data_IF_115574553775
#
_entry.id   IF_115574553775
#
_cell.length_a   1.000
_cell.length_b   1.000
_cell.length_c   1.000
_cell.angle_alpha   90.00
_cell.angle_beta   90.00
_cell.angle_gamma   90.00
#
_symmetry.space_group_name_H-M   'P 1'
#
loop_
_entity.id
_entity.type
_entity.pdbx_description
1 polymer ?
#
# COMPACT_ATOMS: atom_id res chain seq x y z
N UNK A 1 -6.21 -19.31 -17.53
CA UNK A 1 -6.88 -17.77 -17.39
C UNK A 1 -6.92 -17.45 -19.23
N UNK A 2 -7.58 -16.23 -19.28
CA UNK A 2 -8.44 -16.11 -20.75
C UNK A 2 -6.99 -15.66 -21.88
N UNK A 3 -6.83 -16.39 -22.48
CA UNK A 3 -5.92 -16.08 -23.58
C UNK A 3 -4.41 -16.13 -23.37
N UNK A 4 -4.26 -16.86 -22.07
CA UNK A 4 -2.53 -16.87 -21.96
C UNK A 4 -2.30 -18.26 -22.18
N UNK A 5 -2.83 -18.50 -23.59
CA UNK A 5 -1.79 -19.44 -24.56
C UNK A 5 0.02 -19.77 -24.35
N UNK A 6 0.65 -20.89 -24.60
CA UNK A 6 1.95 -20.87 -24.33
C UNK A 6 2.73 -19.92 -25.51
N UNK A 7 2.11 -20.33 -26.89
CA UNK A 7 2.04 -19.05 -27.88
C UNK A 7 1.94 -18.13 -27.60
N UNK A 8 0.64 -17.91 -27.13
CA UNK A 8 0.82 -15.72 -26.87
C UNK A 8 1.75 -15.62 -25.49
N UNK A 9 2.09 -16.23 -24.89
CA UNK A 9 2.99 -15.96 -24.03
C UNK A 9 4.38 -15.83 -24.66
N UNK A 10 4.49 -16.67 -25.31
CA UNK A 10 5.69 -16.65 -26.05
C UNK A 10 6.28 -15.90 -26.86
N UNK A 11 4.91 -15.23 -27.81
CA UNK A 11 4.83 -13.98 -28.74
C UNK A 11 5.20 -12.90 -27.53
N UNK A 12 4.38 -12.46 -26.25
CA UNK A 12 4.24 -11.65 -25.63
C UNK A 12 6.02 -11.33 -24.77
N UNK A 13 5.98 -12.43 -24.43
CA UNK A 13 7.84 -12.50 -24.03
C UNK A 13 8.69 -12.20 -24.51
N UNK A 14 8.78 -12.15 -26.18
CA UNK A 14 9.79 -12.02 -27.52
C UNK A 14 10.83 -13.22 -26.70
N UNK A 15 10.07 -14.83 -26.35
CA UNK A 15 11.03 -15.74 -25.94
C UNK A 15 10.73 -16.61 -27.47
N UNK A 16 11.43 -17.78 -27.32
CA UNK A 16 11.55 -18.84 -27.71
C UNK A 16 11.42 -20.16 -26.95
N UNK A 17 10.34 -20.95 -27.54
CA UNK A 17 10.11 -21.66 -27.42
C UNK A 17 10.56 -22.91 -27.59
N UNK A 18 11.21 -24.11 -26.80
CA UNK A 18 11.13 -25.16 -26.45
C UNK A 18 9.66 -26.16 -25.98
N UNK A 19 9.57 -27.37 -27.03
CA UNK A 19 8.97 -28.40 -26.27
C UNK A 19 7.76 -29.21 -27.62
N UNK A 20 6.99 -29.75 -27.15
CA UNK A 20 5.96 -30.27 -28.22
C UNK A 20 4.84 -29.31 -28.46
N UNK A 21 4.97 -29.10 -29.76
CA UNK A 21 4.03 -28.41 -30.84
C UNK A 21 2.40 -28.40 -30.05
N UNK A 22 2.46 -29.48 -30.01
CA UNK A 22 0.98 -30.14 -29.52
C UNK A 22 0.27 -29.59 -28.39
N UNK A 23 1.23 -28.21 -27.74
CA UNK A 23 0.85 -27.81 -26.42
C UNK A 23 0.63 -26.22 -26.41
N UNK A 24 1.45 -25.59 -27.66
CA UNK A 24 1.15 -24.20 -27.53
C UNK A 24 -0.06 -23.77 -27.61
N UNK A 25 -0.78 -23.98 -27.99
CA UNK A 25 -2.33 -23.55 -28.00
C UNK A 25 -3.34 -23.87 -26.53
N UNK A 26 -2.50 -24.71 -25.63
CA UNK A 26 -2.83 -24.87 -24.34
C UNK A 26 -2.79 -23.60 -23.49
N UNK A 27 -3.61 -23.16 -22.60
CA UNK A 27 -3.82 -22.02 -21.31
C UNK A 27 -3.43 -22.10 -20.44
N UNK A 28 -3.21 -21.12 -19.78
CA UNK A 28 -2.06 -21.87 -18.05
C UNK A 28 -3.64 -21.24 -17.16
N UNK A 29 -3.44 -22.34 -15.74
CA UNK A 29 -4.60 -21.64 -15.35
C UNK A 29 -4.19 -20.82 -14.01
N UNK A 30 -2.51 -20.77 -13.73
CA UNK A 30 -2.24 -19.40 -13.13
C UNK A 30 -0.73 -19.30 -12.89
N UNK A 31 -0.19 -17.98 -12.91
CA UNK A 31 1.18 -17.71 -13.09
C UNK A 31 1.73 -17.37 -11.91
N UNK A 32 2.94 -18.36 -11.50
CA UNK A 32 3.45 -18.30 -9.95
C UNK A 32 4.54 -17.92 -10.14
N UNK A 33 5.76 -16.97 -9.37
CA UNK A 33 7.18 -17.18 -9.28
C UNK A 33 7.51 -18.02 -7.76
N UNK A 34 6.49 -18.41 -7.21
CA UNK A 34 7.00 -19.38 -5.71
C UNK A 34 6.74 -20.70 -6.10
N UNK A 35 7.74 -21.64 -6.13
CA UNK A 35 7.84 -22.68 -6.48
C UNK A 35 6.83 -23.95 -5.48
N UNK A 36 6.42 -23.12 -4.32
CA UNK A 36 5.88 -23.89 -3.30
C UNK A 36 4.00 -23.90 -3.58
N UNK A 37 3.88 -22.88 -4.29
CA UNK A 37 2.30 -22.18 -5.01
C UNK A 37 2.12 -23.01 -6.16
N UNK A 38 2.61 -24.10 -7.04
CA UNK A 38 2.66 -24.58 -8.60
C UNK A 38 1.25 -25.34 -7.89
N UNK A 39 0.67 -24.60 -9.30
CA UNK A 39 -1.13 -25.75 -9.29
C UNK A 39 -0.73 -26.29 -10.83
N UNK A 40 -2.08 -27.23 -11.09
CA UNK A 40 -2.03 -27.81 -12.09
C UNK A 40 -2.00 -26.96 -13.25
N UNK A 41 -1.28 -27.20 -14.38
CA UNK A 41 -1.58 -26.51 -15.79
C UNK A 41 -0.55 -24.89 -15.47
N UNK A 42 0.33 -24.31 -14.73
CA UNK A 42 0.52 -23.29 -13.66
C UNK A 42 1.59 -22.90 -15.28
N UNK A 43 2.00 -21.53 -15.13
CA UNK A 43 3.37 -21.19 -15.58
C UNK A 43 3.81 -20.56 -14.75
N UNK A 44 5.24 -21.30 -14.52
CA UNK A 44 6.46 -21.16 -13.38
C UNK A 44 7.42 -19.98 -13.68
N UNK A 45 7.49 -18.96 -13.08
CA UNK A 45 8.55 -17.74 -13.20
C UNK A 45 9.38 -17.92 -13.13
N UNK A 46 10.71 -18.47 -12.94
CA UNK A 46 12.00 -17.97 -12.27
C UNK A 46 12.30 -16.81 -11.84
N UNK A 47 13.03 -16.13 -10.97
CA UNK A 47 13.72 -15.04 -10.38
C UNK A 47 14.35 -15.34 -10.29
N UNK A 48 15.40 -14.66 -10.36
CA UNK A 48 17.29 -14.43 -9.90
C UNK A 48 17.29 -13.38 -8.66
N UNK A 49 17.03 -13.56 -7.44
CA UNK A 49 17.04 -12.92 -6.52
C UNK A 49 18.46 -13.09 -5.83
N UNK A 50 18.83 -12.32 -5.16
CA UNK A 50 20.05 -11.91 -4.24
C UNK A 50 20.43 -13.14 -4.13
N UNK A 51 19.92 -13.93 -3.20
CA UNK A 51 20.06 -15.13 -2.12
C UNK A 51 19.77 -16.25 -3.22
N UNK A 52 18.99 -16.14 -4.38
CA UNK A 52 18.51 -17.97 -4.41
C UNK A 52 18.23 -17.37 -6.09
N UNK A 53 18.67 -18.27 -7.03
CA UNK A 53 18.59 -17.95 -8.20
C UNK A 53 17.24 -19.58 -8.19
N UNK A 54 16.03 -19.34 -8.28
CA UNK A 54 15.01 -20.03 -8.50
C UNK A 54 14.73 -20.87 -9.94
N UNK A 55 15.80 -20.61 -11.20
CA UNK A 55 15.84 -21.89 -11.80
C UNK A 55 15.84 -22.60 -11.19
N UNK A 56 16.64 -23.44 -10.06
CA UNK A 56 16.99 -24.39 -9.63
C UNK A 56 15.93 -25.44 -9.44
N UNK A 57 14.80 -24.85 -9.01
CA UNK A 57 13.45 -24.93 -9.12
C UNK A 57 12.90 -25.72 -9.97
N UNK A 58 13.43 -25.53 -11.28
CA UNK A 58 12.57 -25.55 -12.61
C UNK A 58 12.03 -27.61 -12.37
N UNK A 59 12.63 -28.39 -12.34
CA UNK A 59 12.86 -29.75 -12.42
C UNK A 59 11.57 -30.15 -11.42
N UNK A 60 11.18 -29.65 -10.30
CA UNK A 60 10.77 -29.67 -9.22
C UNK A 60 9.56 -29.31 -9.27
N UNK A 61 8.99 -28.07 -10.23
CA UNK A 61 7.87 -27.60 -10.57
C UNK A 61 7.51 -27.93 -11.62
N UNK A 62 8.09 -28.56 -12.51
CA UNK A 62 7.39 -29.17 -13.49
C UNK A 62 6.84 -30.62 -13.13
N UNK A 63 7.77 -31.29 -12.33
CA UNK A 63 7.17 -32.25 -11.92
C UNK A 63 5.98 -32.49 -11.05
N UNK A 64 5.50 -31.68 -10.30
CA UNK A 64 4.12 -30.70 -9.55
C UNK A 64 2.80 -30.45 -10.53
N UNK A 65 3.41 -30.60 -11.49
CA UNK A 65 2.16 -30.56 -12.64
C UNK A 65 2.24 -29.24 -13.55
N UNK A 66 2.92 -28.01 -13.42
CA UNK A 66 3.31 -26.78 -14.05
C UNK A 66 3.15 -27.12 -15.59
N UNK A 67 2.15 -26.60 -16.67
CA UNK A 67 2.27 -26.23 -18.04
C UNK A 67 4.06 -26.17 -18.61
N UNK A 68 4.13 -25.38 -18.32
CA UNK A 68 5.45 -24.83 -18.87
C UNK A 68 5.84 -23.15 -17.84
N UNK A 69 7.87 -23.51 -17.87
CA UNK A 69 8.13 -22.44 -17.56
C UNK A 69 8.81 -21.14 -18.42
N UNK A 70 9.35 -20.40 -17.64
CA UNK A 70 10.15 -19.42 -17.84
C UNK A 70 11.37 -19.73 -17.67
N UNK A 71 12.80 -19.51 -18.73
CA UNK A 71 14.06 -19.80 -18.42
C UNK A 71 15.02 -18.35 -18.89
N UNK A 72 16.09 -18.04 -18.10
CA UNK A 72 17.32 -17.16 -18.62
C UNK A 72 18.01 -17.73 -19.65
N UNK A 73 18.27 -18.80 -19.67
CA UNK A 73 19.10 -19.92 -20.32
C UNK A 73 18.47 -21.09 -20.82
N UNK A 74 19.17 -21.72 -21.89
CA UNK A 74 18.54 -22.88 -22.04
C UNK A 74 19.07 -23.66 -21.45
N UNK A 75 17.54 -24.66 -21.27
CA UNK A 75 17.78 -26.08 -20.45
C UNK A 75 18.79 -27.03 -21.29
N UNK A 76 19.53 -27.69 -21.14
CA UNK A 76 19.84 -28.82 -21.40
C UNK A 76 19.22 -29.93 -20.90
N UNK A 77 19.20 -30.66 -21.61
CA UNK A 77 18.24 -32.24 -21.66
C UNK A 77 16.48 -32.22 -21.37
N UNK A 78 16.21 -30.55 -21.15
CA UNK A 78 14.90 -30.50 -21.20
C UNK A 78 13.78 -31.44 -21.50
N UNK A 79 13.03 -32.37 -21.00
CA UNK A 79 11.57 -33.12 -21.78
C UNK A 79 10.51 -32.62 -21.50
N UNK A 80 10.61 -31.46 -20.96
CA UNK A 80 9.53 -30.67 -20.85
C UNK A 80 9.04 -29.00 -21.21
N UNK A 81 7.94 -28.58 -21.93
CA UNK A 81 8.30 -27.05 -22.53
C UNK A 81 8.61 -26.52 -21.53
N UNK A 82 9.07 -25.47 -22.11
CA UNK A 82 9.71 -23.74 -21.89
C UNK A 82 10.03 -23.02 -22.66
N UNK A 83 9.85 -21.61 -21.97
CA UNK A 83 9.68 -20.54 -22.83
C UNK A 83 11.58 -19.53 -22.54
N UNK A 84 12.04 -19.88 -23.56
CA UNK A 84 13.53 -18.78 -23.26
C UNK A 84 13.18 -17.47 -23.28
N UNK A 85 13.95 -16.67 -22.33
CA UNK A 85 13.69 -15.15 -22.60
C UNK A 85 14.78 -14.40 -21.96
N UNK A 86 15.26 -13.29 -22.09
CA UNK A 86 16.15 -12.44 -22.02
C UNK A 86 15.97 -11.80 -20.34
N UNK A 87 14.94 -11.83 -19.80
CA UNK A 87 14.79 -11.23 -18.73
C UNK A 87 13.07 -11.90 -18.03
N UNK A 88 13.15 -13.19 -16.79
CA UNK A 88 12.20 -13.26 -16.81
C UNK A 88 11.31 -12.32 -15.58
N UNK A 89 11.77 -11.06 -15.18
CA UNK A 89 10.86 -10.00 -14.48
C UNK A 89 10.73 -9.19 -15.41
N UNK A 90 10.75 -8.93 -16.90
CA UNK A 90 10.79 -8.11 -17.96
C UNK A 90 9.15 -8.75 -18.44
N UNK A 91 9.57 -10.51 -18.97
CA UNK A 91 8.12 -11.04 -19.02
C UNK A 91 7.32 -10.95 -18.03
N UNK A 92 7.65 -10.81 -16.93
CA UNK A 92 6.32 -11.18 -15.66
C UNK A 92 5.14 -9.75 -16.10
N UNK A 93 6.30 -8.83 -16.43
CA UNK A 93 5.89 -7.52 -16.90
C UNK A 93 4.60 -7.22 -18.03
N UNK A 94 5.42 -7.57 -18.44
CA UNK A 94 4.90 -7.87 -20.44
C UNK A 94 3.62 -8.94 -20.41
N UNK A 95 3.49 -9.94 -19.96
CA UNK A 95 2.94 -11.18 -19.54
C UNK A 95 1.38 -10.42 -19.03
N UNK A 96 1.64 -9.30 -17.83
CA UNK A 96 1.07 -8.69 -17.33
C UNK A 96 0.16 -7.71 -17.63
N UNK A 97 0.72 -7.09 -18.32
CA UNK A 97 0.26 -5.81 -19.54
C UNK A 97 -0.63 -6.76 -20.11
N UNK A 98 -0.47 -7.09 -21.00
CA UNK A 98 -1.14 -8.54 -21.89
C UNK A 98 -2.13 -8.91 -21.12
N UNK A 99 -1.93 -9.41 -20.34
CA UNK A 99 -3.40 -9.75 -19.52
C UNK A 99 -4.02 -9.30 -19.39
N UNK A 100 -4.11 -8.09 -18.47
CA UNK A 100 -5.04 -6.64 -18.16
C UNK A 100 -5.73 -6.13 -19.24
N UNK A 101 -4.86 -6.53 -20.32
CA UNK A 101 -5.71 -5.57 -21.58
C UNK A 101 -6.71 -6.79 -22.40
N UNK A 102 -6.33 -8.04 -21.85
CA UNK A 102 -7.53 -8.60 -22.95
C UNK A 102 -9.03 -8.89 -21.88
N UNK A 103 -8.73 -8.41 -20.11
CA UNK A 103 -9.93 -8.24 -19.23
C UNK A 103 -10.63 -7.04 -19.73
N UNK A 104 -10.32 -6.27 -20.27
CA UNK A 104 -11.21 -4.97 -20.67
C UNK A 104 -11.91 -4.08 -19.05
N UNK A 105 -11.43 -4.48 -18.05
CA UNK A 105 -12.07 -4.00 -17.05
C UNK A 105 -11.46 -2.88 -16.47
N UNK A 106 -12.21 -1.69 -16.00
CA UNK A 106 -11.54 -0.71 -15.18
C UNK A 106 -10.31 -0.60 -14.27
N UNK A 107 -9.81 0.36 -14.25
CA UNK A 107 -8.39 -0.02 -13.47
C UNK A 107 -8.78 1.08 -12.56
N UNK A 108 -8.51 1.26 -11.23
CA UNK A 108 -8.12 2.12 -10.17
C UNK A 108 -6.45 2.34 -9.48
N UNK A 109 -5.59 2.97 -9.86
CA UNK A 109 -4.57 3.40 -9.61
C UNK A 109 -4.15 4.08 -8.72
N UNK A 110 -3.68 3.95 -7.44
CA UNK A 110 -3.38 4.77 -6.42
C UNK A 110 -1.58 4.53 -5.95
N UNK A 111 -1.43 6.21 -5.94
CA UNK A 111 -0.07 6.06 -5.25
C UNK A 111 -0.19 7.37 -4.26
N UNK A 112 1.11 7.75 -3.75
CA UNK A 112 0.69 8.67 -2.65
C UNK A 112 2.38 8.48 -1.98
N UNK A 113 2.73 9.44 -0.56
CA UNK A 113 3.56 9.00 -0.21
C UNK A 113 3.22 7.78 1.38
N UNK A 114 2.14 9.07 1.88
CA UNK A 114 1.63 8.08 2.78
C UNK A 114 -0.03 7.85 2.77
N UNK A 115 -0.65 6.68 3.30
CA UNK A 115 -2.14 6.30 3.12
C UNK A 115 -2.39 5.62 1.75
N UNK A 116 -1.64 5.01 0.80
CA UNK A 116 -1.67 4.40 0.14
C UNK A 116 -2.57 3.26 -0.01
N UNK A 117 -2.21 2.01 0.95
CA UNK A 117 -2.92 0.93 1.16
C UNK A 117 -4.21 1.15 1.93
N UNK A 118 -4.43 2.42 2.79
CA UNK A 118 -6.03 2.65 3.47
C UNK A 118 -6.91 3.10 2.44
N UNK A 119 -6.25 4.06 1.57
CA UNK A 119 -7.16 4.25 0.53
C UNK A 119 -7.43 3.23 -0.19
N UNK A 120 -6.86 2.42 -0.71
CA UNK A 120 -6.99 1.82 -1.78
C UNK A 120 -8.41 0.72 -1.02
N UNK A 121 -8.70 1.18 0.54
CA UNK A 121 -9.13 0.14 1.17
C UNK A 121 -10.36 0.67 1.15
N UNK A 122 -10.27 1.81 1.23
CA UNK A 122 -11.85 2.32 1.64
C UNK A 122 -12.04 2.47 0.07
N UNK A 123 -11.35 2.74 -1.10
CA UNK A 123 -12.19 2.69 -2.27
C UNK A 123 -12.49 1.47 -2.91
N UNK A 124 -11.53 0.52 -2.44
CA UNK A 124 -12.44 -1.30 -2.90
C UNK A 124 -13.80 -1.60 -2.14
N UNK A 125 -13.45 -1.07 -0.70
CA UNK A 125 -14.84 -1.26 -0.04
C UNK A 125 -16.03 -0.62 -0.85
N UNK A 126 -15.93 0.62 -0.76
CA UNK A 126 -16.83 1.48 -1.82
C UNK A 126 -17.29 0.78 -2.89
N UNK A 127 -16.36 0.24 -3.39
CA UNK A 127 -16.78 -0.37 -5.25
C UNK A 127 -17.62 -1.67 -5.17
N UNK A 128 -16.81 -2.36 -3.66
CA UNK A 128 -17.48 -3.80 -3.94
C UNK A 128 -18.99 -3.66 -3.55
N UNK A 129 -19.33 -2.71 -3.19
CA UNK A 129 -21.29 -2.02 -3.16
C UNK A 129 -21.92 -2.86 -4.17
N UNK A 130 -21.09 -2.52 -5.20
CA UNK A 130 -21.82 -2.41 -6.85
C UNK A 130 -21.31 -3.31 -7.51
N UNK A 131 -19.77 -3.23 -7.45
CA UNK A 131 -18.55 -3.92 -8.55
C UNK A 131 -17.93 -5.61 -7.93
N UNK A 132 -17.84 -6.31 -8.52
CA UNK A 132 -16.80 -7.40 -7.84
C UNK A 132 -15.38 -7.06 -8.20
N UNK A 133 -14.89 -6.86 -6.52
CA UNK A 133 -13.50 -5.57 -7.00
C UNK A 133 -12.22 -6.26 -6.73
N UNK A 134 -11.77 -6.80 -7.11
CA UNK A 134 -10.01 -7.27 -7.29
C UNK A 134 -9.38 -5.81 -6.67
N UNK A 135 -8.47 -6.16 -5.33
CA UNK A 135 -7.77 -4.86 -4.95
C UNK A 135 -6.33 -5.82 -4.70
N UNK A 136 -5.22 -4.87 -4.53
CA UNK A 136 -3.84 -5.40 -4.06
C UNK A 136 -3.58 -5.53 -2.61
N UNK A 137 -3.18 -6.82 -2.68
CA UNK A 137 -3.00 -7.42 -1.20
C UNK A 137 -1.38 -7.06 -0.66
N UNK A 138 -1.56 -7.00 0.45
CA UNK A 138 -0.21 -6.71 1.33
C UNK A 138 0.71 -5.56 0.13
N UNK A 139 1.51 -5.61 0.45
CA UNK A 139 3.13 -4.71 -0.66
C UNK A 139 2.89 -5.19 -1.87
N UNK A 140 2.36 -6.25 -2.26
CA UNK A 140 2.57 -6.43 -3.78
C UNK A 140 1.83 -5.33 -5.08
N UNK A 141 3.10 -3.94 -5.10
CA UNK A 141 2.70 -2.67 -5.57
C UNK A 141 3.68 -2.46 -5.93
N UNK A 142 5.03 -2.85 -6.23
CA UNK A 142 5.89 -3.03 -7.10
C UNK A 142 6.05 -3.46 -8.55
N UNK A 143 7.29 -3.39 -8.69
CA UNK A 143 7.28 -3.81 -10.51
C UNK A 143 7.36 -5.11 -10.66
N UNK A 144 7.12 -6.28 -9.37
CA UNK A 144 6.92 -7.93 -9.31
C UNK A 144 5.73 -7.81 -8.52
N UNK A 145 5.43 -7.19 -7.36
CA UNK A 145 4.17 -7.00 -7.12
C UNK A 145 2.63 -7.09 -7.75
N UNK A 146 3.20 -6.06 -8.57
CA UNK A 146 1.48 -5.42 -9.17
C UNK A 146 1.50 -6.29 -10.22
N UNK A 147 2.41 -7.26 -10.87
CA UNK A 147 2.11 -8.13 -12.01
C UNK A 147 1.59 -9.12 -11.57
N UNK A 148 2.18 -9.84 -9.96
CA UNK A 148 1.48 -10.56 -9.68
C UNK A 148 -0.06 -10.02 -8.72
N UNK A 149 -0.17 -8.98 -8.44
CA UNK A 149 -1.54 -8.89 -8.27
C UNK A 149 -2.80 -9.41 -9.27
N UNK A 150 -1.99 -8.66 -10.58
CA UNK A 150 -2.97 -8.69 -11.99
C UNK A 150 -2.96 -10.16 -12.38
N UNK A 151 -2.24 -11.14 -12.09
CA UNK A 151 -2.77 -12.38 -12.08
C UNK A 151 -3.69 -13.04 -11.44
N UNK A 152 -4.11 -12.65 -10.57
CA UNK A 152 -5.12 -12.85 -9.74
C UNK A 152 -6.05 -12.56 -10.40
N UNK A 153 -6.54 -11.72 -10.95
CA UNK A 153 -7.65 -11.28 -11.90
C UNK A 153 -8.67 -12.17 -12.73
N UNK A 154 -10.03 -12.28 -12.75
CA UNK A 154 -10.74 -13.42 -13.49
C UNK A 154 -11.58 -12.72 -13.90
N UNK A 155 -12.27 -13.49 -15.62
CA UNK A 155 -12.92 -12.92 -16.16
C UNK A 155 -14.75 -12.39 -15.34
N UNK A 156 -14.28 -12.84 -14.10
CA UNK A 156 -15.78 -12.44 -13.62
C UNK A 156 -15.46 -10.83 -12.72
N UNK A 157 -14.63 -10.68 -12.20
CA UNK A 157 -14.05 -9.02 -12.24
C UNK A 157 -14.40 -8.22 -13.07
N UNK A 158 -14.91 -6.97 -12.41
CA UNK A 158 -15.60 -5.66 -13.00
C UNK A 158 -14.50 -4.92 -12.85
N UNK A 159 -13.97 -4.53 -11.91
CA UNK A 159 -13.18 -3.70 -11.29
C UNK A 159 -11.63 -3.93 -10.26
N UNK A 160 -10.79 -3.68 -10.75
CA UNK A 160 -9.25 -3.46 -10.53
C UNK A 160 -9.29 -2.25 -9.46
N UNK A 161 -8.75 -2.44 -8.26
CA UNK A 161 -8.27 -1.14 -7.33
C UNK A 161 -6.23 -1.64 -7.21
N UNK A 162 -5.27 -1.17 -8.09
CA UNK A 162 -4.14 -1.44 -8.21
C UNK A 162 -3.32 0.09 -7.09
N UNK A 163 -2.86 -0.67 -6.04
CA UNK A 163 -1.66 0.10 -5.11
C UNK A 163 -0.55 -0.03 -6.13
N UNK A 164 0.03 1.56 -6.34
CA UNK A 164 1.55 1.48 -7.10
C UNK A 164 2.60 2.11 -6.27
N UNK A 165 3.14 1.23 -5.51
CA UNK A 165 4.91 2.33 -4.98
C UNK A 165 5.67 2.46 -5.84
N UNK A 166 6.80 3.20 -5.10
CA UNK A 166 7.98 3.52 -6.21
C UNK A 166 8.77 3.98 -4.91
N UNK A 167 10.04 4.00 -5.25
CA UNK A 167 11.29 4.44 -4.63
C UNK A 167 11.83 5.53 -5.27
N UNK A 168 11.83 5.11 -6.49
CA UNK A 168 12.90 5.72 -7.58
C UNK A 168 12.32 6.33 -8.73
N UNK A 169 12.59 7.44 -9.59
CA UNK A 169 12.17 7.86 -10.70
C UNK A 169 12.13 6.55 -12.10
N UNK A 170 11.40 6.62 -12.81
CA UNK A 170 10.54 5.90 -13.97
C UNK A 170 9.89 4.58 -13.48
N UNK A 171 10.20 4.27 -12.03
CA UNK A 171 9.30 2.71 -11.59
C UNK A 171 8.03 3.31 -12.11
N UNK A 172 7.57 4.60 -11.86
CA UNK A 172 5.82 4.45 -11.82
C UNK A 172 5.33 4.74 -13.13
N UNK A 173 6.53 4.86 -14.66
CA UNK A 173 5.92 4.28 -15.77
C UNK A 173 6.25 3.56 -16.17
N UNK A 174 6.89 2.37 -15.11
CA UNK A 174 6.85 1.00 -15.66
C UNK A 174 5.29 0.70 -15.40
N UNK A 175 4.83 0.65 -13.97
CA UNK A 175 3.93 0.06 -13.29
C UNK A 175 2.67 0.81 -13.95
N UNK A 176 2.79 2.20 -14.25
CA UNK A 176 1.50 2.91 -14.86
C UNK A 176 1.22 2.29 -16.30
N UNK A 177 2.31 1.48 -17.13
CA UNK A 177 2.36 1.06 -18.09
C UNK A 177 1.65 -0.66 -18.32
N UNK A 178 1.81 -1.30 -17.08
CA UNK A 178 0.87 -2.46 -16.80
C UNK A 178 0.07 -1.98 -16.78
N UNK A 179 -0.44 -1.21 -15.78
CA UNK A 179 -1.94 -1.18 -14.45
C UNK A 179 -3.04 -0.34 -16.07
N UNK A 180 -2.27 0.69 -16.61
CA UNK A 180 -3.22 1.59 -17.62
C UNK A 180 -4.64 2.16 -16.90
N UNK A 181 -4.15 2.83 -15.56
CA UNK A 181 -5.64 3.21 -15.18
C UNK A 181 -6.79 3.63 -15.58
N UNK A 182 -7.79 3.79 -15.20
CA UNK A 182 -8.87 4.69 -16.22
C UNK A 182 -9.33 5.69 -14.63
N UNK A 183 -8.54 5.81 -13.49
CA UNK A 183 -8.68 6.73 -12.75
C UNK A 183 -7.73 6.50 -12.13
N UNK A 184 -6.81 8.16 -11.72
CA UNK A 184 -5.15 8.02 -10.83
C UNK A 184 -5.97 8.41 -9.71
N UNK A 185 -5.37 8.24 -8.77
CA UNK A 185 -5.30 8.42 -7.38
C UNK A 185 -4.04 8.72 -6.58
N UNK A 186 -3.89 10.40 -5.91
CA UNK A 186 -2.35 10.24 -5.50
C UNK A 186 -3.01 11.46 -4.21
N UNK A 187 -2.59 10.56 -2.83
CA UNK A 187 -2.90 10.26 -1.96
C UNK A 187 -2.85 12.16 -0.85
N UNK A 188 -1.23 11.90 -1.14
CA UNK A 188 -0.36 12.99 -0.90
C UNK A 188 1.29 13.30 -1.32
N UNK A 189 1.88 13.95 -1.04
CA UNK A 189 3.27 14.33 -1.36
C UNK A 189 4.25 14.99 -0.29
N UNK A 190 5.00 13.86 0.13
CA UNK A 190 5.31 14.03 1.92
C UNK A 190 6.79 13.83 1.84
N UNK A 191 7.46 13.29 2.43
CA UNK A 191 8.78 13.06 2.71
C UNK A 191 9.39 11.75 2.79
N UNK A 192 9.26 11.04 1.74
CA UNK A 192 9.53 9.93 1.56
C UNK A 192 10.98 9.23 0.53
N UNK A 193 11.24 8.29 0.36
CA UNK A 193 12.34 8.23 -0.61
C UNK A 193 12.99 8.96 -0.74
N UNK A 194 13.72 10.09 0.41
CA UNK A 194 14.13 11.10 -0.17
C UNK A 194 15.36 10.99 -0.93
N UNK A 195 16.08 10.00 -0.64
CA UNK A 195 17.68 9.64 -0.57
C UNK A 195 17.49 9.46 -2.10
N UNK A 196 16.59 8.78 -3.20
CA UNK A 196 16.61 9.03 -4.51
C UNK A 196 15.74 10.04 -5.14
N UNK A 197 14.83 10.85 -4.46
CA UNK A 197 14.09 11.53 -5.12
C UNK A 197 14.13 12.81 -4.92
N UNK A 198 14.86 13.27 -4.45
CA UNK A 198 15.99 14.30 -3.51
C UNK A 198 14.86 15.61 -2.52
N UNK A 199 13.82 15.95 -3.21
CA UNK A 199 13.08 16.55 -2.69
C UNK A 199 11.56 16.19 -2.92
N UNK A 200 10.49 17.07 -2.03
CA UNK A 200 9.08 16.71 -2.15
C UNK A 200 8.67 17.19 -3.66
N UNK A 201 9.65 18.11 -4.69
CA UNK A 201 9.22 18.57 -6.06
C UNK A 201 9.33 17.28 -7.09
N UNK A 202 10.91 16.48 -6.45
CA UNK A 202 11.11 15.21 -7.05
C UNK A 202 9.66 14.33 -6.89
N UNK A 203 9.56 14.00 -5.72
CA UNK A 203 8.67 13.28 -4.99
C UNK A 203 7.16 13.30 -5.98
N UNK A 204 6.73 14.69 -5.77
CA UNK A 204 5.69 15.27 -7.08
C UNK A 204 5.76 14.48 -8.59
N UNK A 205 7.10 14.76 -9.26
CA UNK A 205 7.34 14.23 -10.69
C UNK A 205 7.32 13.13 -10.22
N UNK A 206 7.90 12.18 -9.66
CA UNK A 206 7.85 11.08 -9.60
C UNK A 206 6.93 10.14 -9.49
N UNK A 207 5.53 11.07 -8.65
CA UNK A 207 4.24 10.45 -8.48
C UNK A 207 3.46 10.55 -9.45
N UNK A 208 3.83 11.79 -10.34
CA UNK A 208 2.57 12.19 -11.15
C UNK A 208 3.37 11.69 -12.59
N UNK A 209 4.09 10.82 -12.56
CA UNK A 209 4.21 9.73 -13.71
C UNK A 209 3.01 8.39 -14.08
N UNK A 210 2.32 8.62 -12.78
CA UNK A 210 1.26 8.07 -12.70
C UNK A 210 0.10 8.10 -14.05
N UNK A 211 0.32 9.20 -14.26
CA UNK A 211 -0.73 9.98 -15.64
C UNK A 211 -0.59 9.48 -16.99
N UNK A 212 1.24 8.76 -17.47
CA UNK A 212 1.63 8.91 -18.44
C UNK A 212 1.41 7.65 -19.36
N UNK A 213 0.26 6.82 -18.97
CA UNK A 213 -0.28 5.51 -19.35
C UNK A 213 -1.58 5.26 -19.18
N UNK A 214 -2.30 6.61 -18.49
CA UNK A 214 -3.64 6.35 -17.95
C UNK A 214 -4.05 6.61 -19.33
N UNK A 215 -5.84 5.96 -18.75
CA UNK A 215 -7.06 5.69 -20.08
C UNK A 215 -6.80 7.40 -20.57
N UNK A 216 -7.21 8.04 -21.68
CA UNK A 216 -6.75 9.75 -22.13
C UNK A 216 -8.17 9.90 -21.69
N UNK A 217 -9.55 8.96 -21.80
CA UNK A 217 -11.17 9.35 -21.38
C UNK A 217 -11.15 9.57 -19.70
N UNK A 218 -9.82 8.80 -19.13
CA UNK A 218 -9.87 8.66 -17.62
C UNK A 218 -9.85 9.84 -16.67
N UNK A 219 -10.10 9.43 -15.50
CA UNK A 219 -9.91 10.69 -14.31
C UNK A 219 -8.71 10.72 -13.49
N UNK A 220 -8.71 12.05 -12.95
CA UNK A 220 -7.58 11.98 -12.03
C UNK A 220 -8.34 12.56 -10.57
N UNK A 221 -7.75 11.76 -9.07
CA UNK A 221 -8.34 12.24 -8.04
C UNK A 221 -7.20 12.56 -7.29
N UNK A 222 -7.10 13.62 -6.65
CA UNK A 222 -5.79 14.14 -5.60
C UNK A 222 -6.51 15.18 -4.96
N UNK A 223 -5.64 14.88 -3.37
CA UNK A 223 -6.04 15.58 -2.53
C UNK A 223 -5.31 16.96 -2.67
N UNK A 224 -6.30 17.90 -2.78
CA UNK A 224 -6.27 19.48 -2.71
C UNK A 224 -5.89 20.20 -1.62
N UNK A 225 -6.10 19.75 -0.83
CA UNK A 225 -5.48 20.24 0.47
C UNK A 225 -3.57 20.07 1.02
N UNK A 226 -3.09 19.18 -0.41
CA UNK A 226 -1.26 18.88 -0.16
C UNK A 226 -1.25 19.82 -1.10
N UNK A 227 -0.12 21.18 -0.93
CA UNK A 227 0.36 22.17 -1.32
C UNK A 227 1.14 21.85 -2.95
N UNK A 228 1.38 20.75 -2.78
CA UNK A 228 2.23 19.96 -3.96
C UNK A 228 1.07 19.47 -5.35
N UNK A 229 -0.23 18.82 -4.93
CA UNK A 229 -0.85 18.13 -5.52
C UNK A 229 -1.71 19.25 -6.47
N UNK A 230 -2.06 20.56 -5.06
CA UNK A 230 -3.14 21.61 -5.52
C UNK A 230 -2.25 22.51 -7.00
N UNK A 231 -0.99 22.22 -7.17
CA UNK A 231 -0.36 22.59 -7.93
C UNK A 231 -1.04 22.07 -9.40
N UNK A 232 -1.46 20.76 -9.58
CA UNK A 232 -1.63 20.40 -11.24
C UNK A 232 -2.83 20.86 -11.27
N UNK A 233 -2.77 21.45 -12.41
CA UNK A 233 -4.32 21.45 -12.86
C UNK A 233 -4.77 21.21 -13.74
N UNK A 234 -4.14 20.13 -14.56
CA UNK A 234 -4.83 19.41 -15.81
C UNK A 234 -3.55 18.41 -16.60
N UNK A 235 -3.74 17.32 -16.55
CA UNK A 235 -3.10 16.31 -17.74
C UNK A 235 -3.50 15.89 -18.72
N UNK A 236 -2.87 16.67 -19.89
CA UNK A 236 -3.50 16.20 -21.42
C UNK A 236 -4.71 16.47 -21.56
N UNK A 237 -5.64 17.80 -21.21
CA UNK A 237 -6.78 17.81 -21.56
C UNK A 237 -7.97 17.47 -19.85
N UNK A 238 -7.31 16.37 -18.97
CA UNK A 238 -8.27 16.22 -17.81
C UNK A 238 -7.61 16.96 -16.63
N UNK A 239 -8.94 17.26 -16.54
CA UNK A 239 -8.85 17.93 -15.10
C UNK A 239 -8.88 17.43 -13.59
N UNK A 240 -7.97 17.25 -12.80
CA UNK A 240 -8.30 16.60 -11.15
C UNK A 240 -9.88 17.08 -10.26
N UNK A 241 -10.07 16.05 -10.08
CA UNK A 241 -10.96 16.65 -9.12
C UNK A 241 -10.63 16.52 -7.69
N UNK A 242 -10.75 17.58 -6.83
CA UNK A 242 -9.81 17.79 -5.80
C UNK A 242 -10.83 17.32 -4.81
N UNK A 243 -10.30 16.57 -3.67
CA UNK A 243 -10.90 16.13 -2.25
C UNK A 243 -10.12 17.02 -1.21
N UNK A 244 -10.71 17.11 -0.25
CA UNK A 244 -10.25 17.97 1.20
C UNK A 244 -10.95 18.12 1.96
N UNK A 245 -10.58 19.05 3.07
CA UNK A 245 -11.16 19.38 3.75
C UNK A 245 -11.68 20.91 3.63
N UNK A 246 -11.00 21.71 2.57
CA UNK A 246 -11.57 22.95 2.39
C UNK A 246 -12.68 22.88 1.69
N UNK A 247 -13.86 23.54 1.76
CA UNK A 247 -14.75 23.50 1.24
C UNK A 247 -15.06 24.28 -0.40
N UNK A 248 -14.02 24.77 -0.81
CA UNK A 248 -13.36 24.89 -2.24
C UNK A 248 -13.28 23.63 -2.88
N UNK A 249 -12.87 22.66 -2.68
CA UNK A 249 -12.75 21.13 -3.14
C UNK A 249 -13.89 20.55 -3.69
N UNK A 250 -13.63 19.71 -4.97
CA UNK A 250 -15.39 18.88 -5.15
C UNK A 250 -16.20 18.20 -4.55
N UNK A 251 -14.96 17.35 -3.31
CA UNK A 251 -15.49 16.52 -2.85
C UNK A 251 -14.85 17.10 -1.39
N UNK A 252 -15.70 17.28 -0.18
CA UNK A 252 -15.04 17.41 0.98
C UNK A 252 -15.90 17.36 2.39
N UNK A 253 -15.48 17.16 3.27
CA UNK A 253 -16.18 17.13 4.72
C UNK A 253 -15.88 18.42 5.90
N UNK A 254 -17.16 18.69 6.45
CA UNK A 254 -17.35 19.28 7.29
C UNK A 254 -17.61 18.38 8.54
N UNK A 255 -18.25 19.40 9.65
CA UNK A 255 -19.02 18.98 11.00
C UNK A 255 -18.48 17.41 11.51
N UNK A 256 -16.91 17.64 11.18
CA UNK A 256 -15.61 16.33 11.77
C UNK A 256 -15.69 16.82 12.98
N UNK A 257 -16.19 15.41 13.83
CA UNK A 257 -16.09 14.78 15.20
C UNK A 257 -15.28 13.87 15.20
N UNK A 258 -14.72 13.89 16.27
CA UNK A 258 -13.85 12.59 16.87
C UNK A 258 -14.71 11.54 17.60
N UNK A 259 -14.62 10.22 17.73
CA UNK A 259 -15.50 9.48 18.12
C UNK A 259 -14.25 8.57 19.38
N UNK A 260 -13.35 9.01 19.24
CA UNK A 260 -12.17 8.14 19.58
C UNK A 260 -11.55 6.88 18.89
N UNK A 261 -11.38 6.19 19.39
CA UNK A 261 -10.59 5.11 19.00
C UNK A 261 -11.78 4.55 17.76
N UNK A 262 -12.89 4.57 17.98
CA UNK A 262 -14.05 3.91 17.29
C UNK A 262 -14.63 5.15 16.08
N UNK A 263 -13.47 6.00 15.54
CA UNK A 263 -13.55 6.51 14.52
C UNK A 263 -13.47 8.23 14.48
N UNK A 264 -14.42 8.85 13.00
CA UNK A 264 -14.59 9.82 12.82
C UNK A 264 -15.80 9.92 12.24
N UNK A 265 -16.64 10.48 13.16
CA UNK A 265 -18.00 10.95 11.88
C UNK A 265 -17.67 12.38 11.46
N UNK A 266 -18.46 12.13 9.87
CA UNK A 266 -18.07 13.72 9.28
C UNK A 266 -19.43 13.75 8.28
N UNK A 267 -19.75 15.08 7.97
CA UNK A 267 -20.49 14.94 6.56
C UNK A 267 -19.74 15.14 5.45
N UNK A 268 -19.74 14.43 4.44
CA UNK A 268 -19.59 14.90 3.32
C UNK A 268 -20.13 15.09 2.34
N UNK A 269 -19.72 15.95 1.26
CA UNK A 269 -19.97 16.96 0.23
C UNK A 269 -19.40 16.22 -0.79
N UNK A 270 -20.81 16.25 -2.14
CA UNK A 270 -20.17 15.50 -3.48
C UNK A 270 -20.68 16.15 -4.81
N UNK A 271 -20.58 17.20 -4.78
CA UNK A 271 -21.25 17.53 -5.67
C UNK A 271 -22.52 18.86 -5.40
N UNK A 272 -23.57 18.28 -5.04
CA UNK A 272 -25.03 18.42 -5.03
C UNK A 272 -25.29 17.95 -3.77
N UNK A 273 -25.12 16.77 -3.72
CA UNK A 273 -25.47 15.90 -2.55
C UNK A 273 -24.26 16.25 -1.07
N UNK A 274 -25.09 15.18 -0.38
CA UNK A 274 -24.29 15.56 1.14
C UNK A 274 -24.67 14.49 1.92
N UNK A 275 -23.92 14.11 2.54
CA UNK A 275 -24.34 12.91 3.30
C UNK A 275 -23.89 12.62 4.77
N UNK A 276 -24.02 12.40 6.26
CA UNK A 276 -23.70 12.09 6.78
C UNK A 276 -23.27 10.85 7.21
N UNK A 277 -21.79 10.48 7.52
CA UNK A 277 -21.04 9.19 7.65
C UNK A 277 -20.30 8.98 8.66
N UNK A 278 -19.92 7.54 9.30
CA UNK A 278 -18.76 7.02 10.60
C UNK A 278 -17.92 6.62 9.89
N UNK A 279 -17.04 6.63 9.71
CA UNK A 279 -15.44 6.42 9.16
C UNK A 279 -15.21 5.75 10.53
N UNK A 280 -14.76 4.06 10.07
CA UNK A 280 -14.46 3.33 11.90
C UNK A 280 -13.59 3.21 11.80
N UNK A 281 -12.29 4.36 11.51
CA UNK A 281 -11.24 4.24 11.79
C UNK A 281 -10.85 5.49 12.05
N UNK A 282 -9.95 5.83 13.35
CA UNK A 282 -9.79 7.05 13.78
C UNK A 282 -9.26 7.88 13.00
N UNK A 283 -9.08 9.01 13.16
CA UNK A 283 -8.19 10.12 12.78
C UNK A 283 -8.09 10.83 11.46
N UNK A 284 -8.21 11.89 11.62
CA UNK A 284 -8.18 13.04 10.35
C UNK A 284 -8.02 12.53 9.35
N UNK A 285 -6.90 12.04 8.92
CA UNK A 285 -6.24 10.94 7.52
C UNK A 285 -7.42 10.18 7.40
N UNK A 286 -8.26 9.53 7.93
CA UNK A 286 -8.99 8.33 7.60
C UNK A 286 -9.94 8.92 6.84
N UNK A 287 -10.74 10.30 7.38
CA UNK A 287 -11.81 11.08 6.22
C UNK A 287 -11.02 11.61 5.43
N UNK A 288 -9.35 12.00 4.80
CA UNK A 288 -9.65 11.89 3.33
C UNK A 288 -9.64 10.63 2.80
N UNK A 289 -8.98 9.45 3.05
CA UNK A 289 -9.11 8.30 2.39
C UNK A 289 -11.03 8.15 2.05
N UNK A 290 -11.47 8.46 2.49
CA UNK A 290 -13.28 8.45 2.57
C UNK A 290 -13.67 9.12 1.68
N UNK A 291 -13.16 10.91 1.60
CA UNK A 291 -13.55 11.53 0.72
C UNK A 291 -12.55 11.37 -0.83
N UNK A 292 -11.74 10.56 -1.07
CA UNK A 292 -10.92 10.25 -2.20
C UNK A 292 -12.02 8.86 -2.68
N UNK A 293 -12.64 8.24 -1.47
CA UNK A 293 -13.04 6.60 -2.00
C UNK A 293 -14.91 7.22 -2.33
N UNK A 294 -15.03 8.79 -1.84
CA UNK A 294 -16.48 9.08 -2.19
C UNK A 294 -16.06 9.85 -3.40
N UNK A 295 -15.08 10.85 -4.11
CA UNK A 295 -15.02 10.59 -5.29
C UNK A 295 -15.03 10.22 -6.68
N UNK A 296 -13.86 8.55 -6.69
CA UNK A 296 -14.00 7.98 -7.37
C UNK A 296 -15.27 6.69 -7.19
N UNK A 297 -15.74 6.67 -6.27
CA UNK A 297 -17.49 5.43 -5.65
C UNK A 297 -18.52 6.56 -6.96
N UNK A 298 -18.38 7.89 -6.74
CA UNK A 298 -19.25 8.81 -7.74
C UNK A 298 -18.95 9.18 -9.37
N UNK A 299 -18.13 8.41 -9.60
CA UNK A 299 -16.93 8.30 -10.96
C UNK A 299 -17.48 7.00 -11.46
N UNK A 300 -17.92 5.95 -10.58
CA UNK A 300 -18.33 4.70 -11.28
C UNK A 300 -19.46 4.41 -10.98
N UNK A 301 -20.27 5.88 -11.07
CA UNK A 301 -21.85 5.58 -10.60
C UNK A 301 -22.28 4.75 -9.40
N UNK A 302 -21.80 5.05 -8.44
CA UNK A 302 -22.16 4.44 -7.07
C UNK A 302 -23.13 5.50 -6.30
N UNK A 303 -24.28 4.87 -5.79
CA UNK A 303 -25.29 5.91 -5.26
C UNK A 303 -24.70 6.49 -4.08
N UNK A 304 -25.19 7.47 -3.46
CA UNK A 304 -24.94 8.02 -2.07
C UNK A 304 -25.01 6.90 -0.56
N UNK A 305 -25.65 6.32 -0.76
CA UNK A 305 -26.17 5.25 0.19
C UNK A 305 -24.80 3.94 -0.10
N UNK A 306 -25.10 3.75 -1.49
CA UNK A 306 -23.80 2.36 -1.51
C UNK A 306 -22.50 3.67 -1.33
N UNK A 307 -21.93 4.60 -1.54
CA UNK A 307 -20.88 4.92 -1.09
C UNK A 307 -21.01 5.17 0.92
N UNK A 308 -21.93 5.74 1.47
CA UNK A 308 -22.17 5.45 2.72
C UNK A 308 -21.64 4.24 3.25
N UNK A 309 -22.52 3.07 3.11
CA UNK A 309 -22.34 1.89 3.36
C UNK A 309 -20.61 1.24 2.68
N UNK A 310 -20.45 1.49 1.60
CA UNK A 310 -19.00 1.21 1.57
C UNK A 310 -17.81 1.96 2.32
N UNK A 311 -17.99 3.11 3.31
CA UNK A 311 -16.95 3.59 4.10
C UNK A 311 -17.23 3.23 5.48
N UNK A 312 -18.50 3.05 5.70
CA UNK A 312 -19.12 2.36 7.13
C UNK A 312 -18.76 1.22 7.17
N UNK A 313 -18.52 -0.06 6.40
CA UNK A 313 -17.96 -1.71 6.03
C UNK A 313 -16.58 -1.36 6.26
N UNK A 314 -15.82 -0.59 5.91
CA UNK A 314 -14.44 -0.93 6.03
C UNK A 314 -13.80 -1.70 7.00
N UNK A 315 -13.25 -2.96 6.57
CA UNK A 315 -12.72 -3.75 7.55
C UNK A 315 -10.66 -2.83 8.22
N UNK A 316 -10.82 -3.01 9.31
CA UNK A 316 -9.62 -2.58 9.29
C UNK A 316 -8.32 -3.63 9.20
N UNK A 317 -6.82 -3.30 8.66
CA UNK A 317 -6.27 -4.18 7.95
C UNK A 317 -5.05 -4.39 9.64
N UNK A 318 -4.31 -5.74 9.84
CA UNK A 318 -3.43 -5.73 10.56
C UNK A 318 -1.81 -4.80 10.13
N UNK A 319 -1.73 -4.25 11.03
CA UNK A 319 -0.35 -3.43 10.72
C UNK A 319 -1.04 -2.23 10.06
N UNK A 320 -1.92 -1.86 10.03
CA UNK A 320 -2.50 -0.75 10.05
C UNK A 320 -3.94 -0.18 10.68
N UNK A 321 -3.55 0.77 11.85
CA UNK A 321 -4.27 0.90 12.89
C UNK A 321 -5.67 0.06 13.62
N UNK A 322 -4.53 -1.12 13.78
CA UNK A 322 -6.09 -2.56 13.67
C UNK A 322 -5.91 -2.88 15.32
N UNK A 323 -7.17 -2.07 16.04
CA UNK A 323 -7.11 -2.06 17.29
C UNK A 323 -7.04 -3.57 17.54
N UNK A 324 -7.00 -4.35 18.80
CA UNK A 324 -6.69 -5.30 19.49
C UNK A 324 -6.44 -5.58 20.87
N UNK A 325 -8.00 -6.11 21.24
CA UNK A 325 -8.52 -5.95 22.48
C UNK A 325 -7.55 -7.32 23.26
N UNK A 326 -6.83 -7.17 24.36
CA UNK A 326 -6.26 -8.38 24.79
C UNK A 326 -7.20 -8.43 26.34
N UNK A 327 -6.68 -9.10 26.89
CA UNK A 327 -7.33 -9.18 28.58
C UNK A 327 -6.83 -7.77 29.51
N UNK A 328 -5.58 -7.40 29.11
CA UNK A 328 -4.70 -6.29 29.72
C UNK A 328 -5.01 -4.82 28.93
N UNK A 329 -5.19 -4.72 27.61
CA UNK A 329 -4.19 -4.01 27.17
C UNK A 329 -5.26 -3.53 25.92
N UNK A 330 -5.61 -2.37 25.27
CA UNK A 330 -6.14 -2.28 24.09
C UNK A 330 -4.80 -1.81 22.80
N UNK A 331 -4.38 -2.76 22.38
CA UNK A 331 -2.95 -2.54 21.37
C UNK A 331 -3.69 -2.09 19.71
N UNK A 332 -3.01 -0.29 19.96
CA UNK A 332 -3.23 -0.09 18.38
C UNK A 332 -1.55 -0.75 17.76
N UNK A 333 -2.42 -1.69 16.79
CA UNK A 333 -0.89 -1.98 15.48
C UNK A 333 -1.34 -1.17 14.50
N UNK A 334 -0.56 -0.52 14.56
CA UNK A 334 0.02 0.29 12.96
C UNK A 334 1.91 0.41 12.47
N UNK A 335 2.07 -1.40 13.08
CA UNK A 335 3.63 -1.40 12.88
C UNK A 335 4.59 -2.04 11.27
N UNK A 336 2.89 -1.69 10.41
CA UNK A 336 3.44 -2.23 9.25
C UNK A 336 4.84 -1.20 8.92
N UNK A 337 4.66 -0.08 8.54
CA UNK A 337 5.56 1.24 8.47
C UNK A 337 5.84 2.12 9.47
N UNK A 338 6.96 3.00 9.11
CA UNK A 338 6.81 4.81 9.87
C UNK A 338 7.41 5.67 9.10
N UNK A 339 6.91 6.74 9.26
CA UNK A 339 7.89 7.77 8.65
C UNK A 339 6.91 9.08 9.63
N UNK A 340 7.66 10.43 9.21
CA UNK A 340 7.51 11.46 10.31
C UNK A 340 6.18 11.53 10.34
N UNK A 341 5.60 11.46 9.30
CA UNK A 341 3.88 12.49 8.87
C UNK A 341 2.95 11.29 9.49
N UNK A 342 3.42 9.73 9.23
CA UNK A 342 2.54 9.00 9.93
C UNK A 342 2.92 8.50 11.64
N UNK A 343 4.16 8.62 11.76
CA UNK A 343 4.26 8.94 13.37
C UNK A 343 3.46 9.94 14.31
N UNK A 344 3.40 11.30 13.49
CA UNK A 344 2.63 12.39 14.28
C UNK A 344 1.17 11.63 14.42
N UNK A 345 0.40 11.32 13.20
CA UNK A 345 -0.68 10.99 12.95
C UNK A 345 -1.57 10.40 13.57
N UNK A 346 -0.61 9.18 14.14
CA UNK A 346 -0.95 7.75 14.77
C UNK A 346 -0.98 8.40 16.35
N UNK A 347 0.11 9.08 16.60
CA UNK A 347 0.31 9.80 18.08
C UNK A 347 -0.94 10.71 18.21
N UNK A 348 -1.49 11.31 17.07
CA UNK A 348 -2.56 12.56 17.46
C UNK A 348 -3.88 11.49 18.06
N UNK A 349 -3.94 10.39 17.45
CA UNK A 349 -4.88 9.41 17.39
C UNK A 349 -5.33 8.61 18.60
N UNK A 350 -3.58 8.41 19.15
CA UNK A 350 -3.42 8.05 20.50
C UNK A 350 -3.66 8.87 21.94
N UNK A 351 -3.82 9.72 21.53
CA UNK A 351 -3.91 11.32 22.12
C UNK A 351 -5.62 10.77 22.72
N UNK A 352 -6.39 10.33 22.31
CA UNK A 352 -7.89 10.23 22.50
C UNK A 352 -8.32 8.51 22.94
N UNK A 353 -6.96 7.90 23.23
CA UNK A 353 -7.16 6.90 23.67
C UNK A 353 -7.52 6.85 25.54
N UNK A 354 -8.65 5.77 25.74
CA UNK A 354 -8.61 5.32 27.44
C UNK A 354 -7.29 5.12 28.25
N UNK A 355 -7.34 5.30 29.23
CA UNK A 355 -6.52 4.82 30.39
C UNK A 355 -5.09 5.01 29.94
N UNK A 356 -3.89 5.06 30.55
CA UNK A 356 -2.72 5.34 30.30
C UNK A 356 -2.48 5.39 28.89
N UNK A 357 -1.86 6.13 28.23
CA UNK A 357 -1.73 6.37 26.56
C UNK A 357 0.26 6.13 26.25
N UNK A 358 0.54 4.82 25.89
CA UNK A 358 1.18 4.62 25.57
C UNK A 358 2.01 4.45 24.27
N UNK A 359 2.92 5.43 23.75
CA UNK A 359 3.45 4.90 22.48
C UNK A 359 4.83 4.01 22.72
N UNK A 360 5.16 3.08 22.13
CA UNK A 360 6.27 2.40 21.29
C UNK A 360 6.92 2.38 19.88
N UNK A 361 7.55 3.41 19.63
CA UNK A 361 8.11 4.07 18.27
C UNK A 361 9.64 3.39 17.79
N UNK A 362 9.46 2.67 17.34
CA UNK A 362 11.14 2.36 16.14
C UNK A 362 11.20 3.55 15.45
N UNK A 363 12.21 3.24 14.70
CA UNK A 363 13.48 3.84 13.81
C UNK A 363 12.20 3.75 12.46
N UNK A 364 12.47 4.81 11.86
CA UNK A 364 11.70 4.82 10.13
C UNK A 364 13.30 5.22 9.53
N UNK A 365 12.57 4.52 8.70
CA UNK A 365 14.02 3.69 7.40
C UNK A 365 13.79 4.94 6.37
N UNK A 366 14.40 5.54 5.15
CA UNK A 366 14.76 5.65 3.95
C UNK A 366 14.48 7.44 4.27
N UNK A 367 14.83 7.84 5.28
CA UNK A 367 14.88 9.26 5.76
C UNK A 367 15.73 10.27 4.64
N UNK A 368 17.31 9.48 4.70
CA UNK A 368 18.31 10.30 3.88
C UNK A 368 18.79 10.97 5.09
N UNK A 369 20.06 11.77 4.43
CA UNK A 369 20.62 12.47 5.13
C UNK A 369 19.89 13.66 5.99
N UNK A 370 18.31 13.43 6.86
CA UNK A 370 17.73 14.16 7.39
C UNK A 370 17.26 13.40 8.51
N UNK A 371 17.50 12.15 8.43
CA UNK A 371 16.63 11.05 9.17
C UNK A 371 17.14 11.38 10.90
N UNK A 372 18.06 11.91 11.34
CA UNK A 372 18.23 12.47 12.78
C UNK A 372 17.24 13.59 13.03
N UNK A 373 17.00 14.81 12.25
CA UNK A 373 16.20 15.71 12.31
C UNK A 373 14.84 15.13 12.15
N UNK A 374 14.63 14.23 11.38
CA UNK A 374 13.18 13.93 11.15
C UNK A 374 12.62 12.56 12.64
N UNK A 375 13.56 12.24 13.14
CA UNK A 375 12.83 11.20 14.39
C UNK A 375 13.17 12.40 15.46
N UNK A 376 13.86 13.74 15.78
CA UNK A 376 13.92 14.58 16.88
C UNK A 376 12.20 15.14 16.75
N UNK A 377 12.13 15.54 15.25
CA UNK A 377 10.78 15.90 15.15
C UNK A 377 9.75 15.58 15.70
N UNK A 378 9.28 14.09 15.07
CA UNK A 378 8.30 12.89 16.34
C UNK A 378 8.61 12.93 17.42
N UNK A 379 9.90 12.98 17.94
CA UNK A 379 10.14 13.07 19.59
C UNK A 379 9.78 14.34 20.22
N UNK A 380 9.65 15.46 19.86
CA UNK A 380 9.40 16.92 19.98
C UNK A 380 7.01 16.29 20.00
N UNK A 381 7.04 16.16 19.07
CA UNK A 381 5.27 15.79 18.97
C UNK A 381 5.10 15.19 19.93
N UNK A 382 5.29 14.04 20.50
CA UNK A 382 5.12 13.04 20.86
C UNK A 382 4.90 13.60 22.67
N UNK A 383 6.12 14.58 22.96
CA UNK A 383 5.89 15.07 23.93
C UNK A 383 4.71 16.30 24.11
N UNK A 384 4.30 17.01 22.88
CA UNK A 384 3.22 17.68 23.21
C UNK A 384 1.83 17.23 22.54
N UNK A 385 1.73 16.08 21.80
CA UNK A 385 0.35 15.63 22.07
C UNK A 385 -0.46 14.94 22.98
N UNK A 386 -0.16 15.35 24.06
CA UNK A 386 -0.36 14.50 25.52
C UNK A 386 -0.78 13.24 25.77
N UNK A 387 0.12 12.60 25.11
CA UNK A 387 0.19 10.92 25.31
C UNK A 387 1.61 10.93 27.08
N UNK A 388 1.07 9.88 27.19
CA UNK A 388 1.64 9.78 28.95
C UNK A 388 2.73 8.90 28.93
N UNK A 389 3.06 8.17 28.17
CA UNK A 389 4.50 7.30 27.98
C UNK A 389 4.90 7.12 26.63
N UNK A 390 6.33 7.22 25.85
CA UNK A 390 6.62 6.92 24.72
C UNK A 390 8.09 6.50 25.26
N UNK A 391 7.97 4.97 24.67
CA UNK A 391 9.12 4.25 24.78
C UNK A 391 9.62 4.41 23.21
N UNK A 392 11.01 4.71 23.26
CA UNK A 392 11.75 4.72 22.04
C UNK A 392 12.54 3.39 21.70
N UNK A 393 12.34 2.98 20.54
CA UNK A 393 13.45 1.80 20.13
C UNK A 393 13.87 1.72 19.05
N UNK A 394 15.34 1.40 19.32
CA UNK A 394 16.60 1.36 17.99
C UNK A 394 17.46 2.49 18.21
N UNK A 395 18.23 2.66 17.02
CA UNK A 395 19.92 3.22 16.98
C UNK A 395 19.14 4.81 17.06
N UNK A 396 18.17 5.05 15.90
CA UNK A 396 17.81 6.35 15.50
C UNK A 396 16.84 6.69 16.47
N UNK A 397 16.37 6.25 17.31
CA UNK A 397 15.21 6.26 18.12
C UNK A 397 15.75 6.94 19.35
N UNK A 398 16.84 7.02 19.41
CA UNK A 398 17.85 7.81 20.66
C UNK A 398 17.70 8.83 20.32
N UNK A 399 17.85 9.59 19.27
CA UNK A 399 17.29 10.99 18.97
C UNK A 399 15.97 11.65 19.40
N UNK A 400 14.82 10.46 19.25
CA UNK A 400 13.72 11.02 19.35
C UNK A 400 13.26 10.89 20.79
N UNK A 401 13.74 10.09 22.02
CA UNK A 401 14.17 9.72 22.77
C UNK A 401 14.55 11.46 23.78
N UNK A 402 15.64 11.65 23.63
CA UNK A 402 16.09 12.81 23.49
C UNK A 402 15.37 14.31 23.03
N UNK A 403 15.14 14.51 22.15
CA UNK A 403 13.85 15.37 21.38
C UNK A 403 12.92 16.04 22.30
N UNK A 404 12.17 13.96 22.43
CA UNK A 404 10.58 14.59 23.34
C UNK A 404 11.36 14.85 25.13
N UNK A 405 12.46 13.96 25.55
CA UNK A 405 13.28 15.16 26.90
C UNK A 405 13.30 16.10 27.14
N UNK A 406 13.59 16.78 25.67
CA UNK A 406 14.40 18.64 25.75
C UNK A 406 13.12 19.03 26.03
N UNK A 407 11.70 18.85 25.22
CA UNK A 407 10.69 19.28 24.55
C UNK A 407 9.71 19.66 25.95
N UNK A 408 9.56 18.40 26.58
CA UNK A 408 9.02 18.52 27.98
C UNK A 408 9.84 17.21 29.24
N UNK A 409 10.19 18.13 30.02
CA UNK A 409 11.26 17.65 30.90
C UNK A 409 10.30 16.53 32.23
N UNK A 410 9.41 16.73 32.04
CA UNK A 410 8.44 15.94 33.14
C UNK A 410 7.33 14.55 32.42
N UNK A 411 7.71 14.97 30.93
CA UNK A 411 7.12 13.47 29.85
C UNK A 411 7.86 12.41 30.32
N UNK A 412 7.28 11.29 30.14
CA UNK A 412 8.40 10.09 30.35
C UNK A 412 8.55 9.67 29.02
N UNK A 413 10.18 9.00 28.91
CA UNK A 413 10.47 8.81 27.69
C UNK A 413 11.06 7.59 28.29
N UNK A 414 11.27 6.62 27.89
CA UNK A 414 11.69 5.86 27.79
C UNK A 414 13.13 4.94 26.49
N UNK A 415 13.99 4.81 26.63
CA UNK A 415 14.96 4.43 25.40
C UNK A 415 15.61 2.78 25.80
N UNK A 416 15.17 1.87 24.56
CA UNK A 416 15.38 0.46 24.18
C UNK A 416 16.40 0.64 23.19
N UNK A 417 17.07 0.25 23.62
CA UNK A 417 18.52 -0.10 22.07
C UNK A 417 18.17 -1.03 20.83
N UNK A 418 17.74 -2.16 21.57
CA UNK A 418 16.71 -2.68 20.16
C UNK A 418 15.46 -2.85 20.89
N UNK A 419 14.77 -4.02 19.57
CA UNK A 419 13.75 -4.87 19.74
C UNK A 419 13.56 -5.98 21.19
N UNK A 420 14.95 -6.47 20.62
CA UNK A 420 14.65 -7.49 22.05
C UNK A 420 15.22 -6.92 23.15
N UNK A 421 16.16 -6.25 23.63
CA UNK A 421 15.84 -5.36 24.75
C UNK A 421 14.50 -4.83 25.35
N UNK A 422 14.08 -4.34 24.39
CA UNK A 422 12.18 -4.15 24.40
C UNK A 422 11.37 -5.27 25.45
N UNK A 423 11.77 -6.42 24.41
CA UNK A 423 11.18 -7.62 24.85
C UNK A 423 11.33 -8.30 26.18
N UNK A 424 12.35 -7.82 26.57
CA UNK A 424 12.93 -8.42 27.70
C UNK A 424 12.38 -7.89 28.88
N UNK A 425 11.83 -6.17 28.96
CA UNK A 425 11.75 -5.28 29.84
C UNK A 425 9.97 -5.21 29.64
N UNK A 426 9.48 -5.57 28.62
CA UNK A 426 8.54 -5.32 28.43
C UNK A 426 6.90 -5.46 29.16
N UNK A 427 7.34 -6.27 30.03
CA UNK A 427 6.30 -6.67 31.36
C UNK A 427 6.45 -5.66 32.31
N UNK A 428 7.68 -4.86 32.44
CA UNK A 428 8.10 -4.13 33.45
C UNK A 428 7.69 -2.27 33.29
N UNK A 429 7.08 -2.28 31.28
CA UNK A 429 6.92 -0.85 31.11
C UNK A 429 5.49 -0.92 30.75
N UNK A 430 4.67 -1.80 30.53
CA UNK A 430 3.20 -1.43 30.47
C UNK A 430 2.68 -1.95 31.57
N UNK A 431 1.41 -1.59 31.48
CA UNK A 431 0.66 -2.25 33.09
C UNK A 431 -1.14 -2.47 32.61
N UNK A 432 -1.94 -3.17 33.21
CA UNK A 432 -3.48 -3.39 32.92
C UNK A 432 -3.80 -2.33 33.03
N UNK A 433 -4.79 -1.93 31.75
CA UNK A 433 -5.42 -0.86 31.13
C UNK A 433 -4.98 0.23 30.42
N UNK A 434 -3.74 0.40 29.94
CA UNK A 434 -3.12 0.69 29.01
C UNK A 434 -3.44 0.95 28.17
N UNK A 435 -3.43 1.82 26.85
CA UNK A 435 -3.80 2.13 25.36
C UNK A 435 -2.63 1.80 25.02
N UNK A 436 -1.80 0.93 24.46
CA UNK A 436 -0.63 0.70 23.44
C UNK A 436 -0.53 1.24 21.77
N UNK A 437 -0.19 2.46 21.55
CA UNK A 437 0.70 2.03 20.35
C UNK A 437 1.61 1.94 19.62
N UNK A 438 1.56 0.76 18.74
CA UNK A 438 2.95 0.36 18.26
C UNK A 438 3.05 0.63 16.83
N UNK A 439 4.22 1.19 16.73
CA UNK A 439 4.85 1.77 15.07
C UNK A 439 6.15 1.96 14.79
N UNK A 440 7.03 1.56 14.05
CA UNK A 440 8.12 1.36 13.46
C UNK A 440 7.91 1.50 11.90
N UNK A 441 8.81 1.08 11.23
CA UNK A 441 9.64 0.99 9.84
C UNK A 441 9.57 -0.78 9.98
N UNK A 442 9.28 -1.35 8.64
CA UNK A 442 8.68 -2.59 8.53
C UNK A 442 10.12 -3.31 8.78
N UNK A 443 10.98 -3.07 8.69
CA UNK A 443 12.70 -4.04 8.76
C UNK A 443 13.15 -4.14 10.59
N UNK A 444 12.21 -3.27 11.64
CA UNK A 444 12.18 -3.29 12.43
C UNK A 444 11.58 -4.88 13.65
N UNK A 445 10.53 -5.14 12.41
CA UNK A 445 9.68 -5.91 12.55
C UNK A 445 8.85 -6.23 14.13
N UNK A 446 7.64 -4.97 14.44
CA UNK A 446 7.22 -4.61 15.62
C UNK A 446 6.28 -5.66 15.72
N UNK A 447 5.62 -6.46 14.64
CA UNK A 447 4.37 -7.40 15.23
C UNK A 447 4.90 -8.13 15.66
N UNK A 448 6.45 -8.84 15.95
CA UNK A 448 6.54 -9.22 17.34
C UNK A 448 6.69 -8.65 18.70
N UNK A 449 6.17 -7.43 19.05
CA UNK A 449 5.88 -6.44 20.12
C UNK A 449 4.82 -6.59 20.52
N UNK A 450 3.91 -6.58 19.26
CA UNK A 450 2.51 -6.52 18.69
C UNK A 450 2.10 -8.21 20.10
N UNK A 451 2.49 -9.36 18.88
CA UNK A 451 2.48 -10.28 19.69
C UNK A 451 2.82 -10.97 21.09
N UNK A 452 4.00 -10.40 21.44
CA UNK A 452 4.38 -9.98 23.12
C UNK A 452 2.90 -9.46 24.20
N UNK A 453 2.36 -8.41 23.81
CA UNK A 453 1.50 -7.36 24.46
C UNK A 453 -0.24 -8.52 24.58
#
# INVERSE_FOLDING_TARGET
MKNLTIKNLTEVCSGTYHGPENVMDREVSSITTDSRKIEKDSLFVPIVGERVDAHRFIPDVMSKGALVTLSERELENADFPYIQVGSSLQAVKDIAEFYLKQLQIPVVGITGSVGKTSTKEVIASVLKEKYRTLKTQGNFNNELGLPLTVFRLRDEDQIAVLEMGISDFGEMTRLTKIARPDTCVITNIGTCHLENLGDRDGVLKAKTEIFKSMNPKGHIVLNGDDDKLATVSEYNGVKPVFFGLNAERDVYADQIESKGLKGVACRIHLGEDAFDVLVPTPGIHMVYNALAAAAVGRIYGLSIEEIKRGIESLETIRGRFKMIETDKFLVVDDCYNANPMSMKASLDVLHDGEGRRVAILGDMGELGENEIALHEEVGTHAAQCGIDVCICVGALSVHMAEAARKADQEFKVIYEESRESLLEHLGDLVQEGDTILVKASHFMQFEEVVKAL
#
